data_IF_455133184505
#
_entry.id   IF_455133184505
#
_cell.length_a   1.000
_cell.length_b   1.000
_cell.length_c   1.000
_cell.angle_alpha   90.00
_cell.angle_beta   90.00
_cell.angle_gamma   90.00
#
_symmetry.space_group_name_H-M   'P 1'
#
loop_
_entity.id
_entity.type
_entity.pdbx_description
1 polymer ?
#
# COMPACT_ATOMS: atom_id res chain seq x y z
N UNK A 1 2.83 75.66 32.54
CA UNK A 1 1.05 75.75 31.96
C UNK A 1 1.52 73.93 31.18
N UNK A 2 1.52 72.97 32.38
CA UNK A 2 0.62 72.08 33.23
C UNK A 2 -0.18 71.43 32.14
N UNK A 3 -0.42 70.51 32.03
CA UNK A 3 -1.27 69.55 31.48
C UNK A 3 -0.64 68.70 30.10
N UNK A 4 -1.01 67.09 30.31
CA UNK A 4 -1.48 65.69 30.86
C UNK A 4 -1.01 64.37 30.41
N UNK A 5 -0.62 63.69 31.54
CA UNK A 5 -0.65 62.27 30.94
C UNK A 5 -1.87 61.67 30.61
N UNK A 6 -1.67 60.61 29.34
CA UNK A 6 -2.70 59.71 29.46
C UNK A 6 -2.23 58.83 28.48
N UNK A 7 -2.10 57.38 29.27
CA UNK A 7 -1.57 56.22 28.93
C UNK A 7 -2.61 55.74 28.30
N UNK A 8 -2.74 54.61 26.90
CA UNK A 8 -3.08 53.72 26.41
C UNK A 8 -2.06 52.75 25.92
N UNK A 9 -2.32 52.03 26.43
CA UNK A 9 -2.83 50.57 26.59
C UNK A 9 -2.35 49.73 25.29
N UNK A 10 -1.50 49.25 25.34
CA UNK A 10 -0.83 47.59 24.38
C UNK A 10 -2.36 46.92 24.39
N UNK A 11 -2.99 47.03 22.78
CA UNK A 11 -3.51 45.82 22.73
C UNK A 11 -2.51 45.47 21.49
N UNK A 12 -2.06 44.02 21.75
CA UNK A 12 -1.46 43.19 20.81
C UNK A 12 -2.76 42.79 20.64
N UNK A 13 -3.95 42.90 19.77
CA UNK A 13 -4.50 42.30 18.95
C UNK A 13 -3.82 42.00 17.91
N UNK A 14 -3.33 40.80 18.11
CA UNK A 14 -2.79 39.79 16.83
C UNK A 14 -4.33 39.05 16.77
N UNK A 15 -5.07 39.81 15.72
CA UNK A 15 -6.26 39.66 14.84
C UNK A 15 -5.14 38.58 13.62
N UNK A 16 -5.07 37.76 13.55
CA UNK A 16 -4.79 36.65 13.40
C UNK A 16 -5.83 36.71 12.14
N UNK A 17 -5.83 37.28 10.90
CA UNK A 17 -6.70 37.41 10.21
C UNK A 17 -7.39 35.46 9.43
N UNK A 18 -8.13 35.39 10.17
CA UNK A 18 -8.24 34.06 9.83
C UNK A 18 -8.92 34.33 8.67
N UNK A 19 -8.26 34.56 7.46
CA UNK A 19 -8.99 34.46 5.86
C UNK A 19 -9.36 32.99 5.79
N UNK A 20 -11.02 33.02 6.18
CA UNK A 20 -11.07 31.75 5.63
C UNK A 20 -11.06 30.97 4.46
N UNK A 21 -10.19 30.51 4.33
CA UNK A 21 -9.29 29.12 2.87
C UNK A 21 -10.88 29.39 2.43
N UNK A 22 -10.90 29.93 1.63
CA UNK A 22 -12.42 29.99 0.67
C UNK A 22 -12.48 28.39 0.34
N UNK A 23 -13.27 27.98 0.32
CA UNK A 23 -14.23 26.31 -0.39
C UNK A 23 -13.51 26.58 -1.18
N UNK A 24 -11.98 25.88 -1.57
CA UNK A 24 -11.72 25.29 -3.37
C UNK A 24 -12.47 25.12 -4.04
N UNK A 25 -12.81 25.84 -5.05
CA UNK A 25 -13.83 25.10 -5.86
C UNK A 25 -13.86 23.74 -6.67
N UNK A 26 -14.43 23.36 -7.10
CA UNK A 26 -14.55 21.78 -7.81
C UNK A 26 -13.56 22.69 -8.96
N UNK A 27 -13.52 23.18 -9.75
CA UNK A 27 -13.03 23.86 -11.08
C UNK A 27 -11.62 24.45 -10.71
N UNK A 28 -11.20 24.44 -9.60
CA UNK A 28 -9.57 25.02 -9.29
C UNK A 28 -9.17 23.62 -9.15
N UNK A 29 -9.71 22.90 -8.25
CA UNK A 29 -9.22 22.00 -8.14
C UNK A 29 -9.00 20.59 -9.40
N UNK A 30 -9.69 20.26 -10.06
CA UNK A 30 -9.43 20.09 -11.41
C UNK A 30 -8.56 20.74 -12.72
N UNK A 31 -8.04 22.06 -12.17
CA UNK A 31 -7.00 22.72 -13.15
C UNK A 31 -5.86 22.32 -12.63
N UNK A 32 -5.83 22.11 -11.42
CA UNK A 32 -4.79 22.13 -10.73
C UNK A 32 -4.23 20.37 -10.76
N UNK A 33 -5.12 19.53 -10.63
CA UNK A 33 -4.55 18.61 -11.07
C UNK A 33 -4.62 18.05 -12.91
N UNK A 34 -5.02 18.91 -13.63
CA UNK A 34 -4.53 18.68 -15.18
C UNK A 34 -3.17 19.58 -15.10
N UNK A 35 -2.68 20.69 -14.64
CA UNK A 35 -1.74 21.14 -14.44
C UNK A 35 -0.83 19.86 -14.04
N UNK A 36 -0.93 19.44 -13.03
CA UNK A 36 0.02 18.58 -12.17
C UNK A 36 0.30 17.48 -13.30
N UNK A 37 -0.72 16.56 -14.00
CA UNK A 37 -0.67 15.52 -14.89
C UNK A 37 0.14 16.17 -15.97
N UNK A 38 0.21 16.83 -16.30
CA UNK A 38 1.14 17.72 -18.06
C UNK A 38 1.79 18.02 -16.96
N UNK A 39 2.09 18.69 -15.87
CA UNK A 39 3.71 19.49 -15.70
C UNK A 39 4.82 18.60 -14.38
N UNK A 40 4.02 17.97 -13.58
CA UNK A 40 4.62 17.43 -12.59
C UNK A 40 4.98 16.20 -12.49
N UNK A 41 4.96 15.31 -12.76
CA UNK A 41 5.03 14.11 -12.99
C UNK A 41 4.34 13.01 -12.28
N UNK A 42 4.81 12.05 -12.32
CA UNK A 42 4.35 10.69 -11.48
C UNK A 42 3.71 10.84 -10.11
N UNK A 43 4.26 11.19 -9.19
CA UNK A 43 4.47 11.47 -7.66
C UNK A 43 2.75 12.47 -7.71
N UNK A 44 3.15 13.41 -8.40
CA UNK A 44 1.86 14.41 -8.33
C UNK A 44 0.14 13.93 -8.46
N UNK A 45 0.52 12.37 -9.72
CA UNK A 45 -0.51 12.12 -10.29
C UNK A 45 -0.81 10.63 -9.19
N UNK A 46 -0.21 10.62 -8.50
CA UNK A 46 -0.36 9.31 -7.49
C UNK A 46 -1.11 10.12 -6.20
N UNK A 47 -0.83 11.36 -6.16
CA UNK A 47 -1.43 11.77 -4.62
C UNK A 47 -2.76 12.37 -5.04
N UNK A 48 -3.43 12.70 -6.66
CA UNK A 48 -4.47 12.48 -6.73
C UNK A 48 -5.42 11.25 -6.72
N UNK A 49 -4.84 10.16 -6.97
CA UNK A 49 -5.07 9.05 -6.77
C UNK A 49 -5.53 8.52 -5.60
N UNK A 50 -4.78 9.02 -4.49
CA UNK A 50 -5.13 8.74 -2.96
C UNK A 50 -5.94 9.58 -3.13
N UNK A 51 -6.33 10.87 -2.97
CA UNK A 51 -7.29 11.48 -2.32
C UNK A 51 -8.58 11.18 -3.42
N UNK A 52 -8.44 11.11 -4.27
CA UNK A 52 -9.94 10.21 -4.72
C UNK A 52 -10.19 8.98 -3.75
N UNK A 53 -9.40 8.17 -4.17
CA UNK A 53 -9.64 6.81 -3.06
C UNK A 53 -10.02 7.34 -1.87
N UNK A 54 -9.44 8.19 -0.99
CA UNK A 54 -10.08 8.60 0.68
C UNK A 54 -11.37 9.39 0.56
N UNK A 55 -11.37 10.11 -0.55
CA UNK A 55 -11.85 11.78 -0.23
C UNK A 55 -11.30 12.28 0.68
N UNK A 56 -12.11 13.38 0.67
CA UNK A 56 -11.10 14.88 1.76
C UNK A 56 -12.41 15.58 1.99
N UNK A 57 -13.14 15.85 2.87
CA UNK A 57 -14.00 16.50 3.83
C UNK A 57 -13.76 17.85 3.88
N UNK A 58 -12.26 18.59 4.32
CA UNK A 58 -11.71 19.61 4.56
C UNK A 58 -11.43 20.68 3.34
N UNK A 59 -11.14 19.51 2.28
CA UNK A 59 -11.00 20.26 0.95
C UNK A 59 -12.22 19.82 0.15
N UNK A 60 -13.17 19.32 0.20
CA UNK A 60 -14.63 19.31 -0.70
C UNK A 60 -14.20 18.50 -1.68
N UNK A 61 -14.00 17.02 -1.81
CA UNK A 61 -13.39 16.31 -2.21
C UNK A 61 -14.31 14.86 -2.00
N UNK A 62 -15.01 14.39 -3.02
CA UNK A 62 -15.59 13.41 -2.30
C UNK A 62 -14.94 12.17 -3.18
N UNK A 63 -14.99 10.58 -2.44
CA UNK A 63 -14.94 10.00 -2.52
C UNK A 63 -15.43 9.25 -4.30
N UNK A 64 -14.31 8.99 -5.06
CA UNK A 64 -14.41 8.46 -6.13
C UNK A 64 -13.76 7.82 -6.89
N UNK A 65 -14.02 6.38 -6.51
CA UNK A 65 -13.12 5.19 -6.55
C UNK A 65 -12.85 4.88 -8.13
N UNK A 66 -13.78 4.78 -8.78
CA UNK A 66 -13.03 4.61 -10.56
C UNK A 66 -12.29 5.46 -10.80
N UNK A 67 -12.19 7.11 -10.54
CA UNK A 67 -11.76 8.23 -10.49
C UNK A 67 -9.73 7.40 -10.53
N UNK A 68 -9.91 7.18 -8.74
CA UNK A 68 -8.67 6.83 -8.12
C UNK A 68 -7.90 5.89 -9.18
N UNK A 69 -8.54 4.42 -9.53
CA UNK A 69 -7.91 3.51 -10.11
C UNK A 69 -8.31 3.45 -11.18
N UNK A 70 -8.57 4.91 -12.04
CA UNK A 70 -8.40 5.18 -13.52
C UNK A 70 -7.21 5.81 -13.62
N UNK A 71 -6.70 6.87 -12.52
CA UNK A 71 -5.11 7.08 -12.12
C UNK A 71 -4.15 6.14 -12.01
N UNK A 72 -4.66 5.02 -10.93
CA UNK A 72 -3.50 3.92 -10.86
C UNK A 72 -3.03 3.30 -11.63
N UNK A 73 -4.44 3.22 -13.00
CA UNK A 73 -4.01 2.21 -14.21
C UNK A 73 -3.42 3.02 -14.68
N UNK A 74 -3.09 4.46 -14.84
CA UNK A 74 -2.04 5.47 -15.78
C UNK A 74 -0.75 4.88 -14.87
N UNK A 75 -0.84 5.41 -13.70
CA UNK A 75 0.40 4.96 -13.22
C UNK A 75 1.26 3.67 -13.31
N UNK A 76 0.61 2.51 -13.09
CA UNK A 76 0.97 1.35 -13.37
C UNK A 76 1.23 0.80 -14.95
N UNK A 77 0.79 1.71 -16.02
CA UNK A 77 1.54 1.32 -17.18
C UNK A 77 2.70 2.19 -17.52
N UNK A 78 3.07 3.19 -16.19
CA UNK A 78 4.28 3.98 -16.21
C UNK A 78 5.18 3.28 -15.39
N UNK A 79 4.67 1.84 -15.22
CA UNK A 79 6.11 1.08 -14.57
C UNK A 79 5.91 1.40 -12.84
N UNK A 80 4.95 2.09 -12.28
CA UNK A 80 4.58 2.35 -10.63
C UNK A 80 4.40 1.10 -9.90
N UNK A 81 4.90 0.88 -8.85
CA UNK A 81 5.11 -0.26 -8.41
C UNK A 81 4.26 0.23 -7.17
N UNK A 82 3.28 1.35 -6.59
CA UNK A 82 2.45 1.92 -5.58
C UNK A 82 1.60 1.07 -6.57
N UNK A 83 1.24 1.63 -7.78
CA UNK A 83 0.28 1.40 -8.57
C UNK A 83 -0.12 0.20 -8.56
N UNK A 84 0.87 -0.23 -8.96
CA UNK A 84 0.69 -2.00 -8.89
C UNK A 84 0.11 -2.94 -7.48
N UNK A 85 0.69 -2.40 -6.34
CA UNK A 85 -0.07 -2.74 -4.77
C UNK A 85 -1.37 -2.15 -5.31
N UNK A 86 -1.74 -0.84 -5.45
CA UNK A 86 -3.07 -0.99 -5.14
C UNK A 86 -4.15 -1.39 -6.34
N UNK A 87 -3.92 -1.88 -7.38
CA UNK A 87 -4.68 -2.08 -8.46
C UNK A 87 -4.42 -4.02 -7.97
N UNK A 88 -3.42 -4.58 -7.50
CA UNK A 88 -3.61 -5.92 -7.26
C UNK A 88 -4.35 -5.95 -5.61
N UNK A 89 -4.31 -5.31 -4.85
CA UNK A 89 -5.36 -4.79 -3.54
C UNK A 89 -6.51 -5.00 -4.03
N UNK A 90 -7.11 -4.28 -4.75
CA UNK A 90 -8.55 -3.98 -5.47
C UNK A 90 -8.91 -5.58 -5.87
N UNK A 91 -7.72 -5.86 -6.90
CA UNK A 91 -8.12 -7.55 -7.35
C UNK A 91 -8.38 -8.47 -6.75
N UNK A 92 -7.36 -8.19 -5.61
CA UNK A 92 -7.36 -9.70 -4.28
C UNK A 92 -8.77 -9.16 -3.71
N UNK A 93 -9.67 -7.86 -3.41
CA UNK A 93 -10.76 -7.99 -3.02
C UNK A 93 -11.80 -8.37 -3.54
N UNK A 94 -11.75 -8.58 -5.13
CA UNK A 94 -12.65 -9.09 -6.25
C UNK A 94 -12.71 -10.42 -5.82
N UNK A 95 -10.98 -11.15 -6.30
CA UNK A 95 -11.56 -12.21 -5.95
C UNK A 95 -12.21 -12.94 -4.54
N UNK A 96 -11.64 -11.98 -3.20
CA UNK A 96 -12.37 -12.75 -2.24
C UNK A 96 -14.38 -12.37 -2.28
N UNK A 97 -14.32 -10.99 -2.61
CA UNK A 97 -15.90 -11.09 -2.78
C UNK A 97 -16.17 -10.15 -3.60
N UNK A 98 -16.75 -10.66 -5.00
CA UNK A 98 -16.89 -9.62 -6.24
C UNK A 98 -18.31 -8.55 -6.07
N UNK A 99 -18.85 -8.60 -4.88
CA UNK A 99 -19.70 -7.43 -4.55
C UNK A 99 -19.07 -6.33 -3.73
N UNK A 100 -18.50 -6.79 -3.49
CA UNK A 100 -18.04 -5.86 -2.90
C UNK A 100 -16.94 -4.49 -3.39
N UNK A 101 -16.88 -4.74 -5.14
CA UNK A 101 -15.95 -3.87 -5.55
C UNK A 101 -17.22 -3.24 -6.12
N UNK A 102 -17.29 -1.98 -6.26
CA UNK A 102 -18.30 -1.35 -7.36
C UNK A 102 -17.92 -1.78 -9.60
N UNK A 103 -19.25 -1.87 -9.64
CA UNK A 103 -18.95 -2.22 -11.00
C UNK A 103 -17.96 -1.31 -11.60
N UNK A 104 -18.06 -0.34 -11.56
CA UNK A 104 -17.46 0.25 -12.46
C UNK A 104 -15.71 0.18 -12.37
N UNK A 105 -15.33 0.43 -11.18
CA UNK A 105 -13.89 -0.38 -11.12
C UNK A 105 -13.53 -1.70 -11.55
N UNK A 106 -14.38 -2.70 -11.45
CA UNK A 106 -14.29 -4.00 -12.10
C UNK A 106 -13.84 -3.73 -13.02
N UNK A 107 -14.79 -2.81 -14.20
CA UNK A 107 -14.55 -2.04 -15.65
C UNK A 107 -13.49 -2.04 -16.10
N UNK A 108 -12.91 -1.35 -14.96
CA UNK A 108 -11.76 -0.61 -15.59
C UNK A 108 -10.52 -1.49 -15.04
N UNK A 109 -10.46 -2.49 -14.21
CA UNK A 109 -9.82 -3.35 -14.10
C UNK A 109 -9.53 -4.44 -15.21
N UNK A 110 -10.57 -4.41 -16.08
CA UNK A 110 -10.77 -5.66 -16.92
C UNK A 110 -10.00 -5.12 -18.16
N UNK A 111 -10.34 -3.31 -18.37
CA UNK A 111 -9.38 -2.99 -19.31
C UNK A 111 -8.11 -2.87 -18.83
N UNK A 112 -7.68 -2.84 -18.05
CA UNK A 112 -6.19 -2.89 -18.05
C UNK A 112 -5.46 -4.04 -18.22
N UNK A 113 -6.34 -4.90 -17.86
CA UNK A 113 -6.03 -6.41 -18.52
C UNK A 113 -6.10 -7.85 -17.45
N UNK A 114 -6.20 -7.42 -16.26
CA UNK A 114 -6.42 -8.58 -15.31
C UNK A 114 -7.54 -8.63 -14.19
N UNK A 115 -7.96 -9.51 -13.59
CA UNK A 115 -8.56 -9.42 -12.46
C UNK A 115 -8.06 -10.56 -11.27
N UNK A 116 -6.86 -10.88 -11.73
CA UNK A 116 -6.08 -11.81 -11.23
C UNK A 116 -5.03 -10.80 -10.31
N UNK A 117 -4.92 -10.55 -8.84
CA UNK A 117 -4.11 -9.99 -8.08
C UNK A 117 -2.40 -10.09 -8.49
N UNK A 118 -2.06 -11.66 -8.87
CA UNK A 118 -1.08 -11.74 -8.87
C UNK A 118 0.02 -11.17 -10.40
N UNK A 119 -0.83 -10.82 -10.94
CA UNK A 119 -0.74 -10.07 -12.30
C UNK A 119 -0.07 -8.48 -11.97
N UNK A 120 -0.96 -7.84 -11.14
CA UNK A 120 -0.39 -6.62 -10.84
C UNK A 120 0.89 -6.97 -9.65
N UNK A 121 0.85 -7.38 -8.48
CA UNK A 121 1.76 -7.88 -7.92
C UNK A 121 3.33 -8.50 -8.36
N UNK A 122 3.31 -9.09 -9.52
CA UNK A 122 4.31 -9.70 -10.06
C UNK A 122 5.19 -8.63 -11.41
N UNK A 123 4.14 -7.59 -11.84
CA UNK A 123 4.31 -6.88 -12.14
C UNK A 123 5.39 -5.39 -11.17
N UNK A 124 4.26 -5.35 -10.74
CA UNK A 124 5.41 -3.98 -9.25
C UNK A 124 6.23 -4.92 -8.40
N UNK A 125 6.20 -6.02 -8.84
CA UNK A 125 7.72 -6.83 -7.66
C UNK A 125 9.39 -6.71 -9.05
N UNK A 126 8.91 -6.06 -9.82
CA UNK A 126 10.06 -6.17 -10.75
C UNK A 126 10.63 -4.48 -11.09
N UNK A 127 10.15 -3.28 -10.66
CA UNK A 127 10.43 -2.03 -10.77
C UNK A 127 10.73 -1.37 -9.52
N UNK A 128 12.48 -2.30 -9.23
CA UNK A 128 12.46 -1.80 -8.40
C UNK A 128 14.48 -0.97 -8.46
N UNK A 129 13.92 0.10 -10.09
CA UNK A 129 15.07 1.02 -11.02
C UNK A 129 15.45 1.64 -9.69
N UNK A 130 14.15 2.70 -8.80
CA UNK A 130 14.21 3.81 -8.04
C UNK A 130 14.59 2.78 -6.38
N UNK A 131 15.30 3.97 -6.07
CA UNK A 131 15.84 3.25 -4.59
C UNK A 131 14.53 3.60 -3.59
N UNK A 132 13.74 4.26 -3.56
CA UNK A 132 12.33 4.75 -3.00
C UNK A 132 10.91 3.90 -3.13
N UNK A 133 11.64 3.11 -4.32
CA UNK A 133 10.36 2.25 -4.41
C UNK A 133 11.14 0.43 -4.28
N UNK A 134 11.94 0.48 -3.66
CA UNK A 134 12.57 -0.46 -3.24
C UNK A 134 11.49 -1.51 -2.00
N UNK A 135 10.81 -0.90 -1.10
CA UNK A 135 10.05 -1.48 -0.28
C UNK A 135 9.18 -2.07 -0.71
N UNK A 136 8.23 -1.03 -1.36
CA UNK A 136 7.18 -1.42 -2.14
C UNK A 136 6.93 -2.68 -3.22
N UNK A 137 8.12 -2.54 -3.86
CA UNK A 137 8.29 -3.82 -4.88
C UNK A 137 8.66 -5.24 -3.92
N UNK A 138 9.54 -4.89 -3.11
CA UNK A 138 9.92 -6.13 -1.79
C UNK A 138 8.38 -6.29 -1.47
N UNK A 139 7.22 -5.67 -0.93
CA UNK A 139 6.26 -6.32 -0.74
C UNK A 139 5.18 -6.56 -1.30
N UNK A 140 5.46 -5.99 -2.71
CA UNK A 140 4.42 -6.54 -4.15
C UNK A 140 5.22 -8.24 -4.06
N UNK A 141 6.12 -8.36 -3.76
CA UNK A 141 6.77 -10.02 -4.35
C UNK A 141 6.59 -10.78 -2.83
N UNK A 142 6.43 -10.35 -1.72
CA UNK A 142 5.55 -11.01 -0.59
C UNK A 142 4.55 -11.17 -1.22
N UNK A 143 3.33 -10.17 -1.43
CA UNK A 143 2.08 -10.42 -1.81
C UNK A 143 1.74 -11.08 -2.99
N UNK A 144 2.56 -11.34 -4.17
CA UNK A 144 2.69 -12.11 -5.26
C UNK A 144 2.62 -13.72 -4.74
N UNK A 145 3.90 -14.01 -4.18
CA UNK A 145 3.78 -15.22 -3.15
C UNK A 145 2.73 -15.62 -2.33
N UNK A 146 2.22 -14.48 -1.84
CA UNK A 146 1.04 -15.35 -0.54
C UNK A 146 -0.72 -15.45 -1.95
N UNK A 147 -0.63 -14.47 -2.65
CA UNK A 147 -1.68 -14.92 -3.75
C UNK A 147 -1.79 -16.19 -4.32
N UNK A 148 -0.44 -16.60 -4.97
CA UNK A 148 0.19 -17.55 -5.66
C UNK A 148 0.04 -19.15 -4.72
N UNK A 149 0.21 -19.02 -3.14
CA UNK A 149 -0.07 -19.84 -2.03
C UNK A 149 -1.82 -20.57 -2.11
N UNK A 150 -2.81 -19.18 -2.04
CA UNK A 150 -4.29 -19.00 -2.26
C UNK A 150 -4.76 -19.97 -3.47
N UNK A 151 -4.07 -19.71 -4.49
CA UNK A 151 -4.00 -20.44 -6.15
C UNK A 151 -3.52 -21.78 -6.06
N UNK A 152 -3.35 -21.92 -4.62
CA UNK A 152 -2.52 -23.94 -5.09
C UNK A 152 -1.48 -24.01 -5.85
N UNK A 153 -1.11 -22.76 -6.52
CA UNK A 153 0.57 -22.59 -7.10
C UNK A 153 1.61 -22.63 -6.43
N UNK A 154 1.93 -23.87 -5.71
CA UNK A 154 3.00 -23.70 -4.55
C UNK A 154 4.68 -23.82 -4.97
N UNK A 155 5.16 -24.20 -6.13
CA UNK A 155 6.21 -24.02 -6.61
C UNK A 155 6.51 -22.48 -6.97
N UNK A 156 5.53 -22.13 -7.47
CA UNK A 156 5.47 -20.56 -7.83
C UNK A 156 5.72 -19.62 -6.85
N UNK A 157 4.75 -19.60 -6.03
CA UNK A 157 4.85 -19.20 -4.51
C UNK A 157 6.09 -19.11 -3.79
N UNK A 158 6.92 -20.09 -4.15
CA UNK A 158 7.92 -20.56 -3.38
C UNK A 158 9.19 -19.79 -4.14
N UNK A 159 9.40 -19.65 -5.77
CA UNK A 159 10.11 -18.75 -6.44
C UNK A 159 10.03 -17.33 -6.43
N UNK A 160 8.56 -16.52 -5.79
CA UNK A 160 8.24 -15.11 -6.21
C UNK A 160 8.69 -14.99 -4.38
N UNK A 161 8.68 -15.81 -3.27
CA UNK A 161 8.73 -15.66 -1.65
C UNK A 161 10.63 -15.61 -1.17
N UNK A 162 11.30 -16.80 -2.09
CA UNK A 162 12.69 -16.33 -2.16
C UNK A 162 13.12 -15.63 -3.39
N UNK A 163 12.81 -14.99 -4.70
CA UNK A 163 13.16 -14.29 -5.93
C UNK A 163 14.31 -13.61 -5.21
N UNK A 164 14.84 -13.14 -4.32
CA UNK A 164 16.01 -12.61 -3.69
C UNK A 164 15.77 -12.44 -2.43
N UNK A 165 17.16 -11.97 -1.35
CA UNK A 165 17.42 -12.02 -0.26
C UNK A 165 16.28 -10.94 0.18
N UNK A 166 16.40 -10.03 0.46
CA UNK A 166 15.65 -8.82 1.09
C UNK A 166 14.29 -9.12 1.10
N UNK A 167 13.55 -9.84 0.20
CA UNK A 167 12.61 -10.68 0.11
C UNK A 167 12.34 -12.09 1.25
N UNK A 168 12.97 -12.55 0.56
CA UNK A 168 13.41 -14.13 1.62
C UNK A 168 13.63 -13.67 3.42
N UNK A 169 14.11 -12.79 3.53
CA UNK A 169 14.59 -12.33 4.78
C UNK A 169 13.72 -11.83 5.23
N UNK A 170 12.17 -11.81 5.17
CA UNK A 170 10.48 -11.39 5.69
C UNK A 170 10.54 -12.13 6.35
N UNK A 171 9.92 -11.86 7.45
CA UNK A 171 9.18 -13.09 8.25
C UNK A 171 7.83 -13.70 7.55
N UNK A 172 7.12 -12.61 7.29
CA UNK A 172 5.83 -13.31 6.67
C UNK A 172 6.30 -13.88 5.18
N UNK A 173 7.13 -13.45 4.56
CA UNK A 173 7.84 -14.42 3.18
C UNK A 173 8.19 -15.70 3.52
N UNK A 174 8.80 -15.92 4.95
CA UNK A 174 9.54 -17.37 5.21
C UNK A 174 8.35 -18.12 6.13
N UNK A 175 7.24 -17.70 6.05
CA UNK A 175 5.96 -18.61 7.19
C UNK A 175 4.83 -18.83 5.68
N UNK A 176 5.00 -18.16 4.81
CA UNK A 176 4.18 -18.75 3.31
C UNK A 176 5.29 -19.52 2.69
N UNK A 177 6.16 -19.02 2.72
CA UNK A 177 7.69 -20.77 2.00
C UNK A 177 7.17 -21.70 2.80
N UNK A 178 7.38 -21.61 4.10
CA UNK A 178 6.92 -22.67 5.12
C UNK A 178 5.30 -23.45 5.04
N UNK A 179 4.55 -22.85 4.63
CA UNK A 179 3.17 -23.19 4.51
C UNK A 179 3.03 -24.02 3.42
N UNK A 180 3.73 -23.43 2.24
CA UNK A 180 4.14 -23.68 0.65
C UNK A 180 4.78 -25.25 1.04
N UNK A 181 5.91 -25.07 1.21
CA UNK A 181 6.75 -26.56 1.79
C UNK A 181 6.03 -27.68 2.50
N UNK A 182 5.30 -27.04 3.90
CA UNK A 182 4.30 -27.77 4.22
C UNK A 182 3.21 -29.07 3.17
N UNK A 183 2.28 -28.03 2.39
CA UNK A 183 1.37 -28.78 1.66
C UNK A 183 2.14 -29.57 0.60
N UNK A 184 3.21 -29.18 0.12
CA UNK A 184 4.14 -30.48 -1.14
C UNK A 184 5.06 -31.65 0.52
N UNK A 185 4.65 -31.36 1.24
CA UNK A 185 5.09 -32.65 2.04
C UNK A 185 6.49 -32.71 2.52
N UNK A 186 6.84 -31.94 2.46
CA UNK A 186 8.13 -31.59 2.71
C UNK A 186 8.13 -31.02 4.42
N UNK A 187 8.33 -31.40 4.91
CA UNK A 187 7.86 -31.16 6.34
C UNK A 187 9.48 -30.86 7.25
N UNK A 188 10.28 -31.30 7.00
CA UNK A 188 11.49 -30.78 7.51
C UNK A 188 12.40 -29.96 7.06
N UNK A 189 11.61 -29.01 5.88
CA UNK A 189 11.75 -28.13 5.29
C UNK A 189 11.13 -26.51 5.91
N UNK A 190 9.91 -26.98 5.60
CA UNK A 190 9.04 -26.15 6.12
C UNK A 190 8.92 -26.07 7.81
N UNK A 191 9.26 -26.65 8.66
CA UNK A 191 9.88 -26.56 9.99
C UNK A 191 11.24 -25.39 10.22
N UNK A 192 12.14 -26.00 9.17
CA UNK A 192 12.93 -24.99 9.39
C UNK A 192 12.51 -23.34 8.74
N UNK A 193 11.89 -23.27 7.93
CA UNK A 193 11.24 -21.83 7.31
C UNK A 193 10.41 -21.18 8.88
N UNK A 194 9.58 -22.01 9.14
CA UNK A 194 8.87 -21.34 10.12
C UNK A 194 9.84 -21.22 12.02
N UNK A 195 10.80 -21.79 12.06
CA UNK A 195 11.55 -21.35 12.95
C UNK A 195 12.26 -20.21 12.74
N UNK A 196 13.20 -19.87 11.22
CA UNK A 196 13.13 -18.54 11.07
C UNK A 196 12.28 -17.41 11.32
N UNK A 197 10.99 -17.79 10.27
CA UNK A 197 10.07 -16.75 10.66
C UNK A 197 9.84 -16.10 12.22
N UNK A 198 9.72 -17.13 12.98
CA UNK A 198 9.38 -17.13 14.75
C UNK A 198 10.47 -16.46 15.06
N UNK A 199 11.73 -16.85 15.00
CA UNK A 199 12.67 -15.98 15.43
C UNK A 199 13.50 -15.14 14.61
N UNK A 200 12.63 -14.05 13.66
CA UNK A 200 13.46 -13.48 12.74
C UNK A 200 13.72 -12.36 13.48
N UNK A 201 14.61 -11.49 13.74
CA UNK A 201 14.51 -10.17 14.53
C UNK A 201 13.78 -8.80 14.31
N UNK A 202 13.32 -9.01 12.74
CA UNK A 202 12.47 -8.19 12.17
C UNK A 202 10.92 -8.76 12.01
N UNK A 203 10.75 -9.35 12.91
CA UNK A 203 9.03 -10.36 12.99
C UNK A 203 8.07 -8.96 12.55
N UNK A 204 7.03 -9.95 11.28
CA UNK A 204 6.19 -8.64 11.60
C UNK A 204 4.99 -9.23 12.46
N UNK A 205 4.02 -8.04 12.38
CA UNK A 205 3.27 -8.35 13.63
C UNK A 205 2.07 -9.30 12.98
N UNK A 206 1.49 -9.66 11.85
CA UNK A 206 0.37 -10.64 11.50
C UNK A 206 1.65 -12.22 11.55
N UNK A 207 3.05 -12.27 11.54
CA UNK A 207 3.34 -13.38 11.96
C UNK A 207 3.40 -13.70 13.53
N UNK A 208 4.16 -12.52 14.31
CA UNK A 208 3.71 -12.47 15.74
C UNK A 208 2.46 -13.51 16.00
N UNK A 209 1.65 -12.78 16.18
CA UNK A 209 0.16 -13.65 16.22
C UNK A 209 0.00 -15.34 16.11
N UNK A 210 0.40 -15.40 14.64
CA UNK A 210 0.57 -16.96 14.35
C UNK A 210 1.55 -17.32 15.35
N UNK A 211 2.64 -16.99 15.96
CA UNK A 211 3.63 -17.79 16.55
C UNK A 211 3.45 -17.80 17.72
N UNK A 212 2.71 -16.92 18.47
CA UNK A 212 2.43 -16.99 19.72
C UNK A 212 1.09 -18.45 19.91
N UNK A 213 0.36 -18.22 19.17
CA UNK A 213 -1.07 -19.73 19.22
C UNK A 213 -0.19 -21.06 18.44
N UNK A 214 1.15 -21.28 18.64
CA UNK A 214 1.59 -22.14 18.03
C UNK A 214 2.45 -22.98 19.49
N UNK A 215 2.07 -24.08 20.11
CA UNK A 215 2.79 -24.54 21.35
C UNK A 215 3.81 -25.01 20.90
N UNK A 216 3.99 -25.67 19.75
CA UNK A 216 5.40 -26.64 18.92
C UNK A 216 6.51 -25.62 18.49
N UNK A 217 6.77 -24.36 18.75
CA UNK A 217 7.85 -23.59 18.03
C UNK A 217 8.37 -23.32 19.44
N UNK A 218 10.08 -23.93 19.56
CA UNK A 218 10.78 -23.52 20.66
C UNK A 218 10.97 -21.96 20.07
N UNK A 219 10.59 -20.78 20.77
CA UNK A 219 11.12 -19.10 20.91
C UNK A 219 12.44 -19.05 21.62
N UNK A 220 13.41 -17.97 21.14
CA UNK A 220 14.17 -17.75 21.49
C UNK A 220 14.53 -15.86 21.80
N UNK A 221 13.83 -15.42 21.01
CA UNK A 221 13.54 -13.81 21.12
C UNK A 221 12.56 -13.09 21.66
N UNK A 222 11.56 -13.79 22.26
CA UNK A 222 10.43 -12.77 22.84
C UNK A 222 10.36 -13.31 24.22
N UNK A 223 11.64 -12.98 24.96
CA UNK A 223 12.22 -12.72 26.07
C UNK A 223 12.16 -11.28 27.08
N UNK A 224 11.15 -10.68 28.21
CA UNK A 224 10.62 -10.03 28.69
C UNK A 224 11.89 -8.65 28.35
#
# INVERSE_FOLDING_TARGET
>A
MKKLIYILMFSLGLGVCWVPASPLSKNDIEKDFDFIRNNIGGDAVLLEAFLYETGSPEQNIEQDLPRSVSLYAMLFRGQNPVAAYKLGMIAWQYQDNPMSIPVGVVKILKKIGSLDPVFYFSSGSQWKSELRYKEIADLNAVLEGIALFNENKLEESIQALNKDKDVAERSLAQLYTAFSYLKIGKVDIADRFLNKACNNPKIEDSVIEFCLDSPSLVKTNFED
#
